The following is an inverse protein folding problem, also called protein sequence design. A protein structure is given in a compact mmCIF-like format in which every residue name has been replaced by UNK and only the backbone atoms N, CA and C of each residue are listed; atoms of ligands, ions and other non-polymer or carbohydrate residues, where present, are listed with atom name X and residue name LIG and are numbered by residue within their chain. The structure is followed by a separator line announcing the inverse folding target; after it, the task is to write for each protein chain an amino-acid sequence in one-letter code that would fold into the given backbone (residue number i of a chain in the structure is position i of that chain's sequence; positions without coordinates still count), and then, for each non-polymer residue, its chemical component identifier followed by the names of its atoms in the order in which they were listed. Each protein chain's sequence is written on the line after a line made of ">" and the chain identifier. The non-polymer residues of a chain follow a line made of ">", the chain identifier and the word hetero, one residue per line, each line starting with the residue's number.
data_IF_237492268461
#
_entry.id   IF_237492268461
#
_cell.length_a   1.000
_cell.length_b   1.000
_cell.length_c   1.000
_cell.angle_alpha   90.00
_cell.angle_beta   90.00
_cell.angle_gamma   90.00
#
_symmetry.space_group_name_H-M   'P 1'
#
loop_
_entity.id
_entity.type
_entity.pdbx_description
1 polymer ?
#
# COMPACT_ATOMS: atom_id res chain seq x y z
N UNK A 1 3.13 -14.34 16.96
CA UNK A 1 3.56 -13.44 16.22
C UNK A 1 4.38 -12.74 15.66
N UNK A 2 4.63 -12.55 14.24
CA UNK A 2 5.74 -12.52 13.81
C UNK A 2 5.61 -11.06 13.95
N UNK A 3 7.17 -9.98 13.92
CA UNK A 3 7.51 -8.81 13.28
C UNK A 3 6.71 -8.16 12.26
N UNK A 4 7.09 -8.71 11.20
CA UNK A 4 6.56 -8.41 9.94
C UNK A 4 4.92 -8.27 9.87
N UNK A 5 3.68 -9.08 10.80
CA UNK A 5 2.65 -9.09 11.13
C UNK A 5 2.28 -7.90 11.77
N UNK A 6 3.09 -7.56 12.89
CA UNK A 6 2.61 -6.47 13.79
C UNK A 6 2.85 -4.87 12.99
N UNK A 7 3.60 -4.57 11.91
CA UNK A 7 3.66 -3.28 10.91
C UNK A 7 2.88 -3.83 9.91
N UNK A 8 2.01 -4.75 9.78
CA UNK A 8 0.94 -4.75 8.45
C UNK A 8 1.53 -5.48 7.40
N UNK A 9 3.01 -5.87 7.36
CA UNK A 9 4.15 -5.97 5.88
C UNK A 9 4.65 -7.48 6.42
N UNK A 10 3.93 -8.79 5.98
CA UNK A 10 3.90 -10.01 6.19
C UNK A 10 5.44 -10.72 5.60
N UNK A 11 5.97 -9.66 4.41
CA UNK A 11 6.90 -10.23 3.66
C UNK A 11 8.21 -9.68 4.41
N UNK A 12 8.19 -9.13 5.52
CA UNK A 12 9.36 -8.37 6.49
C UNK A 12 9.57 -9.30 7.31
N UNK A 13 11.47 -9.74 7.54
CA UNK A 13 11.97 -10.87 8.15
C UNK A 13 12.36 -9.83 9.69
N UNK A 14 12.11 -10.05 10.79
CA UNK A 14 11.90 -9.90 11.82
C UNK A 14 13.61 -9.13 11.75
N UNK A 15 14.39 -9.60 11.18
CA UNK A 15 15.56 -8.13 10.72
C UNK A 15 15.21 -7.29 10.58
N UNK A 16 14.61 -7.41 9.22
CA UNK A 16 14.12 -5.97 8.54
C UNK A 16 14.08 -5.41 9.48
N UNK A 17 12.84 -5.28 10.26
CA UNK A 17 11.89 -4.68 11.48
C UNK A 17 12.97 -4.27 12.81
N UNK A 18 14.23 -4.90 12.96
CA UNK A 18 15.01 -4.75 13.84
C UNK A 18 16.26 -3.69 13.32
N UNK A 19 16.47 -3.94 11.86
CA UNK A 19 17.21 -2.46 11.47
C UNK A 19 16.52 -1.35 11.48
N UNK A 20 15.42 -1.39 11.15
CA UNK A 20 14.36 -0.64 10.64
C UNK A 20 14.29 0.53 11.74
N UNK A 21 13.78 -0.15 13.11
CA UNK A 21 14.26 0.39 14.56
C UNK A 21 14.95 0.95 14.99
N UNK A 22 16.48 0.03 14.84
CA UNK A 22 17.77 0.67 14.93
C UNK A 22 17.76 2.05 14.27
N UNK A 23 17.57 2.32 12.88
CA UNK A 23 17.84 3.39 12.08
C UNK A 23 16.80 4.55 13.03
N UNK A 24 15.34 4.27 13.40
CA UNK A 24 14.42 5.09 14.19
C UNK A 24 15.06 5.77 15.44
N UNK A 25 15.59 4.76 15.96
CA UNK A 25 16.30 5.15 17.22
C UNK A 25 17.30 5.98 17.34
N UNK A 26 18.23 5.72 16.20
CA UNK A 26 19.48 6.66 15.39
C UNK A 26 19.28 8.25 15.79
N UNK A 27 18.14 8.41 14.31
CA UNK A 27 17.53 9.19 13.76
C UNK A 27 16.52 10.09 15.28
N UNK A 28 16.24 9.75 16.23
CA UNK A 28 15.91 10.29 17.17
C UNK A 28 16.94 10.58 18.37
N UNK A 29 18.05 10.14 18.28
CA UNK A 29 18.89 10.54 18.89
C UNK A 29 18.73 9.17 20.11
N UNK A 30 18.78 8.12 20.17
CA UNK A 30 18.50 6.92 20.94
C UNK A 30 20.00 6.09 20.60
N UNK A 31 20.08 5.20 22.00
CA UNK A 31 20.67 3.90 21.50
C UNK A 31 20.25 2.48 20.48
N UNK A 32 20.91 2.70 19.62
CA UNK A 32 20.35 1.90 18.57
C UNK A 32 20.31 -0.55 19.41
N UNK A 33 20.72 -0.05 20.13
CA UNK A 33 20.67 -1.15 21.40
C UNK A 33 19.39 -1.58 21.83
N UNK A 34 18.39 -0.67 21.97
CA UNK A 34 17.46 -1.24 22.66
C UNK A 34 16.13 -1.46 21.48
N UNK A 35 16.67 -1.51 20.13
CA UNK A 35 15.58 -2.11 19.08
C UNK A 35 15.13 -3.51 19.54
N UNK A 36 15.89 -4.60 20.06
CA UNK A 36 15.49 -5.61 20.97
C UNK A 36 13.91 -5.48 21.67
N UNK A 37 14.11 -4.51 22.57
CA UNK A 37 13.49 -4.16 23.74
C UNK A 37 12.15 -4.04 22.95
N UNK A 38 12.27 -2.85 22.40
CA UNK A 38 11.50 -1.83 21.56
C UNK A 38 9.98 -2.97 20.66
N UNK A 39 11.17 -3.85 20.01
CA UNK A 39 10.46 -5.18 19.29
C UNK A 39 9.38 -6.07 20.74
N UNK A 40 10.15 -6.37 21.49
CA UNK A 40 9.65 -6.94 22.21
C UNK A 40 8.57 -6.80 23.57
N UNK A 41 8.18 -5.20 23.13
CA UNK A 41 7.60 -4.69 23.94
C UNK A 41 6.33 -4.34 23.02
N UNK A 42 6.38 -4.19 21.73
CA UNK A 42 5.12 -3.94 20.33
C UNK A 42 4.95 -5.41 20.21
N UNK A 43 5.58 -6.43 20.27
CA UNK A 43 4.80 -8.18 20.80
C UNK A 43 4.23 -8.41 21.66
N UNK A 44 4.23 -7.92 22.85
CA UNK A 44 3.57 -7.92 24.12
C UNK A 44 2.75 -7.08 24.19
N UNK A 45 2.47 -5.99 23.27
CA UNK A 45 1.43 -5.49 22.90
C UNK A 45 1.02 -3.82 23.68
N UNK A 46 2.31 -3.80 24.04
CA UNK A 46 2.36 -2.44 24.62
C UNK A 46 1.83 -0.98 23.75
N UNK A 47 1.03 -0.18 24.05
CA UNK A 47 0.66 1.10 23.36
C UNK A 47 1.63 1.99 22.61
N UNK A 48 2.38 2.12 23.51
CA UNK A 48 4.18 3.04 23.21
C UNK A 48 4.74 2.49 21.81
N UNK A 49 5.06 1.36 22.14
CA UNK A 49 5.70 0.56 21.33
C UNK A 49 4.93 0.07 20.35
N UNK A 50 3.98 0.35 19.70
CA UNK A 50 3.04 -0.49 18.68
C UNK A 50 3.12 1.62 18.35
N UNK A 51 2.62 2.09 19.18
CA UNK A 51 2.67 3.49 18.12
C UNK A 51 4.05 3.94 17.35
N UNK A 52 4.92 3.76 17.78
CA UNK A 52 6.34 3.87 17.50
C UNK A 52 6.38 3.05 16.55
N UNK A 53 6.50 1.64 16.38
CA UNK A 53 6.59 0.54 14.83
C UNK A 53 5.59 1.21 14.53
N UNK A 54 4.60 1.94 14.71
CA UNK A 54 3.62 2.40 13.33
C UNK A 54 4.43 3.50 12.33
N UNK A 55 5.61 4.55 13.13
CA UNK A 55 5.78 5.41 12.55
C UNK A 55 7.23 5.15 11.89
N UNK A 56 7.43 3.27 11.88
CA UNK A 56 9.00 2.99 10.90
C UNK A 56 8.78 3.44 9.27
N UNK A 57 10.08 3.77 9.19
CA UNK A 57 10.61 3.96 7.58
C UNK A 57 10.72 2.54 7.36
N UNK A 58 10.13 1.78 6.27
CA UNK A 58 10.10 0.13 6.43
C UNK A 58 10.88 0.32 4.55
N UNK A 59 11.20 -0.76 4.20
CA UNK A 59 11.89 -1.07 2.84
C UNK A 59 11.21 -1.19 2.49
N UNK A 60 10.98 -0.95 1.22
CA UNK A 60 10.57 -1.37 0.18
C UNK A 60 9.69 -2.25 -0.36
N UNK A 61 8.40 -2.86 -0.37
CA UNK A 61 7.40 -3.70 -0.84
C UNK A 61 8.24 -4.74 -1.63
N UNK A 62 8.35 -6.01 -1.52
CA UNK A 62 9.56 -6.81 -2.29
C UNK A 62 8.27 -7.68 -3.15
N UNK A 63 6.75 -8.01 -2.31
CA UNK A 63 5.61 -8.61 -3.04
C UNK A 63 5.41 -8.21 -4.29
N UNK A 64 4.82 -8.46 -5.37
CA UNK A 64 4.65 -8.23 -6.10
C UNK A 64 3.14 -7.43 -5.93
N UNK A 65 3.40 -6.63 -6.81
CA UNK A 65 1.97 -5.59 -6.40
C UNK A 65 0.71 -6.60 -7.34
N UNK A 66 -0.53 -7.14 -7.00
CA UNK A 66 -1.49 -7.60 -7.53
C UNK A 66 -2.39 -6.26 -8.13
N UNK A 67 -2.45 -6.14 -9.28
CA UNK A 67 -3.15 -5.16 -10.47
C UNK A 67 -4.77 -5.76 -10.50
N UNK A 68 -5.79 -5.60 -9.56
CA UNK A 68 -7.27 -5.82 -10.26
C UNK A 68 -7.22 -5.87 -11.44
N UNK A 69 -8.23 -6.93 -12.28
CA UNK A 69 -8.44 -7.23 -13.28
C UNK A 69 -9.94 -5.87 -13.58
N UNK A 70 -9.20 -5.00 -14.35
CA UNK A 70 -10.70 -4.02 -14.69
C UNK A 70 -11.05 -3.92 -16.08
N UNK A 71 -12.57 -4.68 -15.67
CA UNK A 71 -13.32 -5.22 -17.25
C UNK A 71 -13.50 -3.90 -17.90
N UNK A 72 -12.91 -3.63 -19.04
CA UNK A 72 -13.26 -2.58 -19.94
C UNK A 72 -15.05 -2.87 -20.44
N UNK A 73 -15.80 -1.76 -19.65
CA UNK A 73 -16.99 -1.97 -19.89
C UNK A 73 -17.45 -1.33 -20.88
N UNK A 74 -17.53 -1.96 -22.18
CA UNK A 74 -18.16 -1.19 -23.65
C UNK A 74 -18.79 -0.87 -23.65
N UNK A 75 -19.19 0.34 -23.22
CA UNK A 75 -20.64 1.15 -22.97
C UNK A 75 -20.94 1.06 -24.91
N UNK A 76 -22.07 0.26 -24.77
CA UNK A 76 -22.68 0.09 -26.42
C UNK A 76 -22.66 1.33 -26.78
N UNK A 77 -22.52 2.22 -27.75
CA UNK A 77 -23.26 4.04 -28.13
C UNK A 77 -24.74 3.65 -28.71
N UNK A 78 -25.11 4.07 -28.05
CA UNK A 78 -27.00 3.78 -28.55
C UNK A 78 -27.47 5.49 -28.71
N UNK A 79 -26.07 6.08 -29.96
CA UNK A 79 -26.86 6.80 -30.32
C UNK A 79 -26.89 6.47 -31.84
N UNK A 80 -28.16 5.39 -32.04
CA UNK A 80 -28.54 5.53 -33.65
C UNK A 80 -29.77 6.36 -33.61
N UNK A 81 -29.66 7.97 -33.18
CA UNK A 81 -30.35 8.72 -34.06
C UNK A 81 -29.87 9.00 -35.17
N UNK A 82 -30.69 9.25 -36.38
CA UNK A 82 -30.15 9.94 -37.61
C UNK A 82 -30.10 11.18 -37.72
N UNK A 83 -28.57 11.67 -37.53
CA UNK A 83 -28.29 13.07 -37.50
C UNK A 83 -28.96 13.93 -38.76
N UNK A 84 -28.92 14.91 -38.34
CA UNK A 84 -29.65 15.62 -39.36
C UNK A 84 -29.35 16.38 -40.57
N UNK A 85 -27.72 15.76 -40.78
CA UNK A 85 -27.05 15.44 -41.87
C UNK A 85 -27.77 14.13 -42.88
N UNK A 86 -28.14 13.26 -42.55
CA UNK A 86 -28.47 11.77 -42.86
C UNK A 86 -29.53 12.05 -43.79
N UNK A 87 -30.68 13.15 -43.08
CA UNK A 87 -32.09 13.56 -43.89
C UNK A 87 -31.52 14.55 -45.09
N UNK A 88 -30.72 15.30 -44.98
CA UNK A 88 -30.23 16.26 -45.90
C UNK A 88 -30.07 15.74 -47.33
N UNK A 89 -29.49 14.70 -47.19
CA UNK A 89 -29.05 13.83 -48.18
C UNK A 89 -29.70 13.02 -48.86
N UNK A 90 -31.22 12.48 -48.13
CA UNK A 90 -31.51 11.30 -49.29
C UNK A 90 -32.66 12.42 -49.76
N UNK A 91 -33.10 13.39 -49.36
CA UNK A 91 -34.09 14.36 -50.57
C UNK A 91 -33.83 14.85 -51.88
N UNK A 92 -32.78 14.05 -52.39
CA UNK A 92 -32.24 14.56 -54.00
C UNK A 92 -32.42 13.13 -54.42
N UNK A 93 -33.79 12.83 -54.51
CA UNK A 93 -33.94 11.83 -56.14
C UNK A 93 -35.45 12.41 -56.68
#
# INVERSE_FOLDING_TARGET
>A
MTAGKLVRRPDLSDADVLAAIAERLAFEGRDPAHAPGVLKAGLEGRHVAKAFLRKLVLPAPRSNLQMPIQSILRERTADARPSAWSRLVSLGR
#
